data_IF_207376432541
#
_entry.id   IF_207376432541
#
_cell.length_a   1.000
_cell.length_b   1.000
_cell.length_c   1.000
_cell.angle_alpha   90.00
_cell.angle_beta   90.00
_cell.angle_gamma   90.00
#
_symmetry.space_group_name_H-M   'P 1'
#
loop_
_entity.id
_entity.type
_entity.pdbx_description
1 polymer ?
#
# COMPACT_ATOMS: atom_id res chain seq x y z
N UNK A 1 25.44 -20.69 12.49
CA UNK A 1 23.95 -20.71 13.62
C UNK A 1 23.16 -20.73 12.29
N UNK A 2 21.64 -22.36 12.62
CA UNK A 2 20.64 -22.10 12.11
C UNK A 2 20.43 -20.45 11.90
N UNK A 3 20.02 -20.00 10.53
CA UNK A 3 19.21 -18.60 10.59
C UNK A 3 17.24 -18.97 10.83
N UNK A 4 17.41 -18.79 12.02
CA UNK A 4 15.86 -18.36 12.51
C UNK A 4 15.56 -17.82 11.97
N UNK A 5 14.33 -17.42 10.70
CA UNK A 5 13.80 -16.31 10.25
C UNK A 5 12.60 -15.74 11.79
N UNK A 6 13.72 -15.50 12.97
CA UNK A 6 12.42 -15.14 14.49
C UNK A 6 11.80 -14.15 13.58
N UNK A 7 10.55 -13.85 13.66
CA UNK A 7 9.45 -12.53 13.99
C UNK A 7 9.97 -11.08 15.24
N UNK A 8 9.64 -10.48 14.83
CA UNK A 8 10.19 -9.50 16.05
C UNK A 8 8.42 -9.44 17.30
N UNK A 9 8.86 -9.60 18.71
CA UNK A 9 8.34 -9.50 19.07
C UNK A 9 6.18 -8.52 18.94
N UNK A 10 6.77 -7.72 18.50
CA UNK A 10 5.84 -6.80 17.45
C UNK A 10 4.80 -7.67 16.22
N UNK A 11 5.74 -8.58 15.58
CA UNK A 11 5.16 -9.47 14.79
C UNK A 11 4.29 -10.09 15.02
N UNK A 12 5.20 -11.02 16.23
CA UNK A 12 3.99 -12.51 16.73
C UNK A 12 2.88 -11.64 17.51
N UNK A 13 3.18 -10.78 18.19
CA UNK A 13 2.07 -9.90 18.97
C UNK A 13 0.86 -9.40 17.61
N UNK A 14 1.17 -8.57 17.12
CA UNK A 14 0.01 -8.67 16.36
C UNK A 14 -0.51 -9.83 14.93
N UNK A 15 0.29 -10.35 14.74
CA UNK A 15 0.14 -11.92 14.45
C UNK A 15 -1.07 -12.76 15.08
N UNK A 16 -0.97 -12.55 15.77
CA UNK A 16 -2.44 -13.14 17.25
C UNK A 16 -3.75 -13.05 16.59
N UNK A 17 -3.69 -12.12 16.00
CA UNK A 17 -4.78 -11.26 15.66
C UNK A 17 -6.11 -12.39 14.73
N UNK A 18 -4.81 -12.87 13.75
CA UNK A 18 -4.98 -14.14 12.64
C UNK A 18 -5.44 -15.07 13.53
N UNK A 19 -5.23 -15.58 14.46
CA UNK A 19 -5.36 -17.18 15.12
C UNK A 19 -6.36 -16.59 15.75
N UNK A 20 -7.07 -15.67 15.85
CA UNK A 20 -8.01 -15.55 16.92
C UNK A 20 -9.48 -16.09 16.67
N UNK A 21 -9.75 -16.54 17.68
CA UNK A 21 -11.87 -17.53 17.78
C UNK A 21 -12.53 -16.84 18.39
N UNK A 22 -13.47 -16.25 17.53
CA UNK A 22 -14.36 -15.39 17.96
C UNK A 22 -15.52 -15.80 18.67
N UNK A 23 -15.67 -16.98 18.47
CA UNK A 23 -16.54 -18.06 19.12
C UNK A 23 -16.09 -18.26 20.71
N UNK A 24 -15.05 -18.16 20.86
CA UNK A 24 -14.41 -18.43 22.24
C UNK A 24 -14.16 -17.09 22.85
N UNK A 25 -14.56 -15.68 22.17
CA UNK A 25 -14.28 -14.81 23.08
C UNK A 25 -16.01 -13.79 23.39
N UNK A 26 -16.82 -14.99 22.88
CA UNK A 26 -18.07 -14.34 23.18
C UNK A 26 -18.71 -13.66 24.68
N UNK A 27 -19.38 -12.55 24.64
CA UNK A 27 -19.44 -11.72 25.36
C UNK A 27 -18.35 -11.12 25.95
N UNK A 28 -17.01 -11.50 25.67
CA UNK A 28 -15.57 -11.00 26.36
C UNK A 28 -15.71 -9.46 25.50
N UNK A 29 -15.03 -8.58 26.26
CA UNK A 29 -14.62 -7.40 26.60
C UNK A 29 -12.90 -7.34 27.24
N UNK A 30 -12.42 -7.69 26.91
CA UNK A 30 -10.41 -7.40 27.46
C UNK A 30 -9.74 -6.88 26.92
N UNK A 31 -8.89 -6.12 27.48
CA UNK A 31 -7.43 -6.10 26.96
C UNK A 31 -6.41 -6.38 27.44
N UNK A 32 -5.34 -6.73 26.74
CA UNK A 32 -4.42 -8.11 26.79
C UNK A 32 -3.07 -7.14 27.01
N UNK A 33 -2.40 -6.34 27.78
CA UNK A 33 -0.95 -5.84 27.54
C UNK A 33 0.03 -6.78 27.62
N UNK A 34 0.72 -6.51 26.77
CA UNK A 34 2.42 -6.94 26.68
C UNK A 34 3.78 -6.39 26.57
N UNK A 35 4.12 -6.22 27.78
CA UNK A 35 5.48 -4.76 28.43
C UNK A 35 6.48 -6.08 28.35
N UNK A 36 7.25 -6.05 26.81
CA UNK A 36 8.81 -6.35 26.44
C UNK A 36 9.41 -6.15 26.98
N UNK A 37 10.11 -7.43 27.82
CA UNK A 37 11.90 -7.08 28.07
C UNK A 37 13.10 -7.09 27.31
N UNK A 38 14.01 -6.94 27.49
CA UNK A 38 15.24 -7.19 26.93
C UNK A 38 15.70 -6.42 25.76
N UNK A 39 16.14 -7.14 24.86
CA UNK A 39 16.90 -6.83 23.84
C UNK A 39 15.45 -5.80 22.17
N UNK A 40 14.53 -6.45 22.76
CA UNK A 40 13.21 -6.16 21.87
C UNK A 40 11.87 -5.76 22.79
N UNK A 41 12.47 -4.88 23.60
CA UNK A 41 11.70 -3.95 24.58
C UNK A 41 10.72 -2.70 23.73
N UNK A 42 9.66 -3.26 24.42
CA UNK A 42 8.43 -2.94 24.05
C UNK A 42 7.16 -2.45 24.63
N UNK A 43 6.23 -2.23 23.86
CA UNK A 43 4.75 -2.28 24.86
C UNK A 43 3.79 -2.23 23.86
N UNK A 44 2.99 -3.39 24.08
CA UNK A 44 2.25 -3.84 23.20
C UNK A 44 0.41 -3.69 23.70
N UNK A 45 -0.56 -3.67 23.31
CA UNK A 45 -1.71 -4.54 23.72
C UNK A 45 -2.46 -4.85 22.71
N UNK A 46 -3.22 -6.31 22.55
CA UNK A 46 -4.34 -6.30 22.12
C UNK A 46 -6.12 -6.31 22.60
N UNK A 47 -6.46 -5.69 22.10
CA UNK A 47 -8.43 -5.58 22.39
C UNK A 47 -8.91 -6.51 21.76
N UNK A 48 -10.07 -6.92 22.44
CA UNK A 48 -10.81 -7.99 22.51
C UNK A 48 -12.40 -7.12 22.64
N UNK A 49 -13.27 -7.25 21.78
CA UNK A 49 -14.76 -6.33 21.89
C UNK A 49 -15.31 -6.97 20.63
N UNK A 50 -16.75 -7.42 20.93
CA UNK A 50 -16.98 -7.19 19.75
C UNK A 50 -17.09 -8.47 18.71
N UNK A 51 -16.43 -9.16 19.30
CA UNK A 51 -16.11 -10.49 18.34
C UNK A 51 -15.03 -10.59 17.64
N UNK A 52 -13.99 -9.01 17.48
CA UNK A 52 -13.00 -9.04 17.22
C UNK A 52 -11.70 -8.56 18.00
N UNK A 53 -10.42 -8.86 17.59
CA UNK A 53 -9.25 -8.44 18.31
C UNK A 53 -8.19 -7.83 17.33
N UNK A 54 -7.70 -6.64 18.01
CA UNK A 54 -7.18 -5.61 17.24
C UNK A 54 -6.17 -5.21 18.37
N UNK A 55 -4.40 -5.20 17.24
CA UNK A 55 -3.38 -4.77 17.75
C UNK A 55 -3.43 -3.26 17.95
N UNK A 56 -2.70 -3.13 19.00
CA UNK A 56 -2.35 -1.63 18.96
C UNK A 56 -0.85 -1.38 19.76
N UNK A 57 0.22 -0.64 19.29
CA UNK A 57 1.15 -0.31 19.98
C UNK A 57 1.21 0.74 20.87
N UNK A 58 2.23 0.45 22.20
CA UNK A 58 2.18 1.55 23.10
C UNK A 58 1.70 0.78 24.32
N UNK A 59 0.85 1.26 25.58
CA UNK A 59 0.09 1.23 26.72
C UNK A 59 -1.27 0.85 26.63
N UNK A 60 -2.03 0.00 26.83
CA UNK A 60 -3.71 0.50 27.41
C UNK A 60 -3.44 0.88 28.52
N UNK A 61 -4.79 1.84 28.67
CA UNK A 61 -4.83 2.60 30.07
C UNK A 61 -5.23 2.10 30.90
N UNK A 62 -6.28 1.37 30.62
CA UNK A 62 -6.60 -0.43 31.80
C UNK A 62 -6.50 -1.86 31.01
N UNK A 63 -5.27 -2.06 31.48
CA UNK A 63 -5.32 -3.46 30.81
C UNK A 63 -6.40 -4.68 31.81
N UNK A 64 -6.59 -5.59 31.41
CA UNK A 64 -7.37 -6.50 31.92
C UNK A 64 -6.28 -7.45 32.07
N UNK A 65 -5.26 -7.98 31.44
CA UNK A 65 -4.37 -8.73 31.90
C UNK A 65 -3.07 -7.97 30.88
N UNK A 66 -1.51 -8.49 32.11
CA UNK A 66 -0.37 -7.87 31.48
C UNK A 66 -0.06 -8.98 31.53
N UNK A 67 0.72 -8.84 30.74
CA UNK A 67 1.83 -10.43 30.19
C UNK A 67 3.53 -9.64 30.11
N UNK A 68 4.62 -9.93 31.18
CA UNK A 68 5.65 -9.50 30.84
C UNK A 68 6.65 -10.19 30.59
N UNK A 69 7.55 -10.34 29.15
CA UNK A 69 7.80 -11.22 28.96
C UNK A 69 9.35 -10.77 27.77
N UNK A 70 9.91 -11.88 27.55
CA UNK A 70 11.26 -11.24 26.55
C UNK A 70 10.52 -11.47 25.55
N UNK A 71 10.89 -11.09 23.97
CA UNK A 71 10.87 -11.67 23.01
C UNK A 71 11.49 -12.70 22.38
N UNK A 72 12.20 -13.68 22.94
CA UNK A 72 13.12 -15.22 22.75
C UNK A 72 12.06 -16.30 24.01
N UNK A 73 11.41 -15.67 24.65
CA UNK A 73 10.44 -16.71 25.77
C UNK A 73 9.42 -16.69 24.89
N UNK A 74 9.01 -15.42 24.86
CA UNK A 74 7.72 -15.46 24.03
C UNK A 74 7.65 -16.39 22.38
N UNK A 75 8.62 -16.12 21.89
CA UNK A 75 9.26 -16.68 20.73
C UNK A 75 9.20 -18.26 20.86
N UNK A 76 9.37 -19.12 21.99
CA UNK A 76 9.94 -20.20 22.30
C UNK A 76 8.16 -20.98 22.73
N UNK A 77 7.40 -19.91 23.45
CA UNK A 77 6.18 -20.39 23.78
C UNK A 77 5.27 -20.21 22.48
N UNK A 78 5.40 -19.72 21.36
CA UNK A 78 4.42 -19.73 20.49
C UNK A 78 4.84 -20.73 18.97
N UNK A 79 6.27 -20.94 19.58
CA UNK A 79 6.26 -22.00 18.56
C UNK A 79 6.44 -23.68 19.18
N UNK A 80 5.85 -23.91 20.57
CA UNK A 80 5.66 -24.68 21.42
C UNK A 80 6.79 -25.40 21.81
N UNK A 81 8.01 -24.89 21.47
CA UNK A 81 9.29 -25.65 22.81
C UNK A 81 9.13 -25.58 23.54
N UNK A 82 8.31 -24.51 24.43
CA UNK A 82 7.73 -24.16 25.96
C UNK A 82 6.32 -24.32 26.23
N UNK A 83 6.04 -24.96 26.85
CA UNK A 83 4.67 -24.88 27.46
C UNK A 83 4.52 -22.80 28.11
N UNK A 84 3.22 -22.51 28.03
CA UNK A 84 3.12 -20.83 28.26
C UNK A 84 2.85 -21.12 30.13
N UNK A 85 2.38 -22.41 30.62
CA UNK A 85 1.83 -22.81 31.83
C UNK A 85 3.07 -23.36 32.49
N UNK A 86 4.11 -24.08 31.90
CA UNK A 86 5.62 -24.17 32.29
C UNK A 86 6.00 -22.97 32.90
N UNK A 87 6.70 -22.38 31.54
CA UNK A 87 7.05 -21.43 31.72
C UNK A 87 6.77 -20.11 32.86
N UNK A 88 5.38 -20.12 32.96
CA UNK A 88 4.88 -19.52 34.21
C UNK A 88 5.34 -19.59 35.63
N UNK A 89 5.48 -21.30 35.34
CA UNK A 89 5.29 -21.95 36.80
C UNK A 89 7.28 -21.84 37.28
N UNK A 90 8.20 -21.58 36.24
CA UNK A 90 9.33 -21.39 36.01
C UNK A 90 9.72 -20.30 36.12
N UNK A 91 8.59 -19.18 36.25
CA UNK A 91 8.68 -17.84 36.27
C UNK A 91 9.60 -17.13 34.80
N UNK A 92 9.83 -17.81 33.90
CA UNK A 92 10.43 -17.29 32.32
C UNK A 92 9.90 -15.94 32.44
N UNK A 93 8.55 -15.96 32.45
CA UNK A 93 7.61 -14.83 32.14
C UNK A 93 6.77 -14.52 33.15
N UNK A 94 6.42 -12.94 33.69
CA UNK A 94 5.01 -12.71 34.51
C UNK A 94 3.81 -12.57 34.18
N UNK A 95 2.59 -12.74 34.81
CA UNK A 95 1.33 -12.32 34.48
C UNK A 95 0.53 -11.34 35.94
N UNK A 96 -0.40 -10.45 35.37
CA UNK A 96 -0.49 -9.50 36.57
C UNK A 96 -1.85 -9.38 35.89
N UNK A 97 -3.18 -8.79 36.71
CA UNK A 97 -4.43 -8.83 36.64
C UNK A 97 -5.39 -10.00 36.58
N UNK A 98 -6.29 -9.86 35.24
CA UNK A 98 -7.26 -11.20 35.40
C UNK A 98 -6.67 -12.92 35.15
N UNK A 99 -6.76 -13.52 35.71
CA UNK A 99 -6.06 -14.99 35.20
C UNK A 99 -6.78 -15.79 35.00
N UNK A 100 -7.91 -15.59 34.80
CA UNK A 100 -9.19 -16.14 34.29
C UNK A 100 -8.95 -16.06 32.25
N UNK A 101 -8.76 -14.88 32.12
CA UNK A 101 -8.66 -14.28 30.77
C UNK A 101 -7.47 -14.96 30.45
N UNK A 102 -6.58 -15.47 31.23
CA UNK A 102 -5.09 -16.12 30.88
C UNK A 102 -5.40 -17.46 31.08
N UNK A 103 -6.48 -18.40 31.32
CA UNK A 103 -6.71 -19.76 30.71
C UNK A 103 -7.57 -19.53 29.82
N UNK A 104 -8.38 -18.51 29.34
CA UNK A 104 -9.23 -18.74 28.41
C UNK A 104 -8.28 -18.47 27.35
N UNK A 105 -6.83 -18.06 27.36
CA UNK A 105 -6.32 -17.61 26.38
C UNK A 105 -5.17 -18.81 24.67
N UNK A 106 -5.21 -20.22 25.26
CA UNK A 106 -5.25 -20.71 24.00
C UNK A 106 -6.35 -21.21 23.43
N UNK A 107 -7.60 -20.74 23.85
CA UNK A 107 -9.03 -20.93 23.22
C UNK A 107 -9.52 -19.82 22.28
N UNK A 108 -9.11 -18.31 23.14
CA UNK A 108 -8.62 -17.02 22.50
C UNK A 108 -8.02 -17.56 20.96
N UNK A 109 -6.65 -17.82 21.23
CA UNK A 109 -6.04 -17.96 20.12
C UNK A 109 -5.15 -19.38 19.40
N UNK A 110 -6.66 -19.95 19.38
CA UNK A 110 -6.21 -21.15 19.17
C UNK A 110 -6.96 -21.55 16.78
N UNK A 111 -6.39 -20.44 16.43
CA UNK A 111 -7.16 -20.60 14.91
C UNK A 111 -6.09 -20.95 14.38
N UNK A 112 -5.79 -21.53 12.74
CA UNK A 112 -4.91 -21.74 12.06
C UNK A 112 -4.00 -20.30 11.78
N UNK A 113 -3.31 -19.86 11.87
CA UNK A 113 -2.36 -19.79 11.12
C UNK A 113 -1.63 -19.57 9.58
N UNK A 114 -2.00 -20.95 9.04
CA UNK A 114 -1.19 -21.55 8.22
C UNK A 114 -2.00 -21.30 6.77
N UNK A 115 -3.41 -20.53 6.98
CA UNK A 115 -3.75 -20.42 5.95
C UNK A 115 -4.56 -18.83 5.82
N UNK A 116 -3.34 -18.42 5.44
CA UNK A 116 -3.19 -16.71 5.10
C UNK A 116 -3.90 -16.16 3.67
N UNK A 117 -3.98 -17.50 2.70
CA UNK A 117 -4.48 -16.92 1.87
C UNK A 117 -5.62 -17.45 1.70
N UNK A 118 -6.76 -16.22 0.85
CA UNK A 118 -7.81 -16.44 0.49
C UNK A 118 -8.38 -17.30 -0.07
N UNK A 119 -9.42 -18.09 -0.03
CA UNK A 119 -10.23 -19.01 -1.34
C UNK A 119 -10.17 -18.81 -2.31
N UNK A 120 -10.83 -19.53 -3.49
CA UNK A 120 -10.62 -19.33 -4.68
C UNK A 120 -11.67 -18.67 -5.40
N UNK A 121 -12.75 -18.52 -4.53
CA UNK A 121 -13.95 -17.39 -4.57
C UNK A 121 -13.92 -16.19 -4.14
N UNK A 122 -12.67 -16.00 -3.84
CA UNK A 122 -11.91 -14.53 -2.41
C UNK A 122 -11.76 -13.72 -3.65
N UNK A 123 -13.26 -12.60 -4.46
CA UNK A 123 -12.67 -11.82 -5.15
C UNK A 123 -13.22 -10.31 -5.36
N UNK A 124 -13.12 -9.20 -5.71
CA UNK A 124 -13.31 -8.19 -5.29
C UNK A 124 -15.15 -8.12 -6.68
N UNK A 125 -16.13 -7.61 -5.60
CA UNK A 125 -17.27 -7.48 -6.19
C UNK A 125 -17.54 -7.23 -7.26
N UNK A 126 -18.68 -8.00 -8.29
CA UNK A 126 -19.02 -7.87 -9.35
C UNK A 126 -19.15 -9.19 -10.31
N UNK A 127 -19.64 -9.03 -11.54
CA UNK A 127 -20.02 -10.09 -12.34
C UNK A 127 -18.89 -10.91 -12.77
N UNK A 128 -17.43 -10.00 -12.86
CA UNK A 128 -16.52 -10.20 -13.63
C UNK A 128 -15.46 -11.08 -12.78
N UNK A 129 -15.37 -12.56 -13.13
CA UNK A 129 -14.80 -13.45 -12.28
C UNK A 129 -13.15 -12.85 -11.65
N UNK A 130 -12.51 -11.76 -11.61
CA UNK A 130 -11.64 -11.53 -11.68
C UNK A 130 -10.95 -11.23 -10.63
N UNK A 131 -9.96 -11.94 -10.71
CA UNK A 131 -8.60 -11.43 -9.08
C UNK A 131 -8.44 -10.49 -9.22
N UNK A 132 -7.73 -9.69 -7.84
CA UNK A 132 -7.45 -8.38 -7.44
C UNK A 132 -6.31 -7.96 -8.35
N UNK A 133 -5.36 -8.82 -8.62
CA UNK A 133 -4.35 -8.34 -9.12
C UNK A 133 -4.70 -8.49 -11.00
N UNK A 134 -5.30 -9.35 -11.58
CA UNK A 134 -6.07 -9.23 -13.05
C UNK A 134 -6.57 -7.52 -12.65
N UNK A 135 -7.53 -7.16 -11.82
CA UNK A 135 -8.39 -6.13 -11.83
C UNK A 135 -6.81 -4.55 -11.98
N UNK A 136 -5.96 -5.02 -11.07
CA UNK A 136 -4.46 -4.10 -11.34
C UNK A 136 -4.26 -4.13 -12.99
N UNK A 137 -4.24 -5.05 -13.53
CA UNK A 137 -3.59 -5.14 -15.12
C UNK A 137 -4.82 -4.20 -15.91
N UNK A 138 -6.09 -4.61 -15.20
CA UNK A 138 -7.25 -4.13 -16.36
C UNK A 138 -7.36 -2.22 -16.00
N UNK A 139 -7.12 -1.97 -14.60
CA UNK A 139 -6.61 -0.40 -14.14
C UNK A 139 -5.33 0.26 -15.38
N UNK A 140 -4.20 -0.42 -15.57
CA UNK A 140 -3.03 0.07 -16.08
C UNK A 140 -3.52 0.02 -17.72
N UNK A 141 -4.41 -0.61 -18.41
CA UNK A 141 -4.97 -0.59 -19.85
C UNK A 141 -5.12 0.87 -20.30
N UNK A 142 -5.98 1.81 -19.83
CA UNK A 142 -5.98 3.33 -20.29
C UNK A 142 -4.65 3.63 -20.21
N UNK A 143 -3.41 3.33 -19.25
CA UNK A 143 -2.07 4.49 -18.92
C UNK A 143 -1.66 3.72 -19.81
N UNK A 144 -1.54 2.29 -20.40
CA UNK A 144 -0.53 1.49 -21.70
C UNK A 144 -1.13 1.95 -22.86
N UNK A 145 -2.15 2.19 -23.08
CA UNK A 145 -2.88 2.79 -24.71
C UNK A 145 -1.90 4.63 -24.58
N UNK A 146 -2.41 5.08 -23.72
CA UNK A 146 -2.28 6.55 -23.28
C UNK A 146 0.04 6.43 -23.77
N UNK A 147 0.57 5.63 -23.39
CA UNK A 147 2.02 5.73 -23.43
C UNK A 147 2.29 5.36 -24.66
N UNK A 148 1.68 4.19 -25.34
CA UNK A 148 1.97 2.99 -26.50
C UNK A 148 1.87 4.46 -27.44
N UNK A 149 0.49 4.70 -27.79
CA UNK A 149 0.29 5.66 -28.47
C UNK A 149 0.45 7.43 -28.51
N UNK A 150 0.42 8.08 -27.59
CA UNK A 150 1.04 9.11 -27.26
C UNK A 150 1.36 10.17 -28.82
N UNK A 151 2.30 9.39 -29.01
CA UNK A 151 3.73 10.02 -29.94
C UNK A 151 2.90 9.01 -31.44
N UNK A 152 2.13 7.80 -31.79
CA UNK A 152 2.13 7.53 -32.80
C UNK A 152 0.63 8.09 -33.37
N UNK A 153 -0.15 7.93 -32.71
CA UNK A 153 -1.57 8.25 -32.91
C UNK A 153 -2.62 9.46 -32.61
N UNK A 154 -3.51 9.80 -33.22
CA UNK A 154 -4.04 11.19 -32.76
C UNK A 154 -4.73 10.96 -31.82
N UNK A 155 -4.77 12.15 -31.25
CA UNK A 155 -5.57 11.85 -29.69
C UNK A 155 -6.96 11.58 -29.57
N UNK A 156 -7.71 11.46 -30.14
CA UNK A 156 -8.79 10.17 -30.20
C UNK A 156 -8.19 9.05 -29.71
N UNK A 157 -7.28 8.69 -29.97
CA UNK A 157 -6.68 7.33 -29.51
C UNK A 157 -5.81 7.52 -28.68
N UNK A 158 -4.91 8.46 -28.24
CA UNK A 158 -4.25 8.54 -27.34
C UNK A 158 -4.66 9.00 -26.12
N UNK A 159 -5.65 9.84 -25.92
CA UNK A 159 -6.12 10.45 -24.94
C UNK A 159 -7.90 9.69 -24.65
N UNK A 160 -8.31 10.12 -25.63
CA UNK A 160 -9.95 10.16 -25.58
C UNK A 160 -10.35 8.87 -25.69
N UNK A 161 -9.76 7.65 -25.93
CA UNK A 161 -9.88 5.91 -25.65
C UNK A 161 -9.75 5.88 -24.71
N UNK A 162 -8.54 6.41 -23.85
CA UNK A 162 -8.16 5.92 -22.32
C UNK A 162 -9.37 6.43 -21.65
N UNK A 163 -9.46 7.86 -22.03
CA UNK A 163 -10.76 8.47 -21.12
C UNK A 163 -11.62 8.12 -20.55
N UNK A 164 -12.82 7.27 -21.86
CA UNK A 164 -13.29 6.51 -21.98
C UNK A 164 -13.25 5.15 -21.14
N UNK A 165 -11.99 4.46 -21.59
CA UNK A 165 -11.52 3.12 -20.54
C UNK A 165 -11.50 3.11 -19.57
N UNK A 166 -10.85 4.23 -19.03
CA UNK A 166 -10.78 4.95 -17.26
C UNK A 166 -12.43 5.24 -16.55
N UNK A 167 -13.77 5.96 -17.32
CA UNK A 167 -14.72 6.48 -17.21
C UNK A 167 -15.72 4.75 -16.94
N UNK A 168 -15.42 3.89 -18.15
CA UNK A 168 -15.73 2.42 -17.94
C UNK A 168 -15.56 1.86 -16.71
N UNK A 169 -13.90 1.84 -16.36
CA UNK A 169 -13.77 1.18 -15.32
C UNK A 169 -14.23 1.70 -14.11
N UNK A 170 -13.96 3.18 -13.94
CA UNK A 170 -14.81 3.91 -12.84
C UNK A 170 -16.49 3.72 -12.29
N UNK A 171 -16.96 3.94 -13.71
CA UNK A 171 -18.44 3.43 -13.49
C UNK A 171 -18.89 2.13 -13.03
N UNK A 172 -17.95 1.17 -13.76
CA UNK A 172 -18.18 0.01 -13.02
C UNK A 172 -17.93 -0.82 -11.55
N UNK A 173 -16.81 0.31 -11.14
CA UNK A 173 -15.99 0.02 -9.76
C UNK A 173 -17.36 0.95 -8.76
N UNK A 174 -17.75 2.00 -9.11
CA UNK A 174 -19.34 2.70 -8.48
C UNK A 174 -20.52 1.73 -8.31
N UNK A 175 -20.49 0.69 -9.71
CA UNK A 175 -21.73 -0.09 -9.37
C UNK A 175 -21.69 -1.36 -8.90
N UNK A 176 -20.38 -2.08 -8.54
CA UNK A 176 -20.18 -3.25 -7.75
C UNK A 176 -19.49 -3.13 -6.34
N UNK A 177 -18.34 -2.03 -6.24
CA UNK A 177 -18.07 -1.61 -5.35
C UNK A 177 -17.57 -0.41 -5.24
N UNK A 178 -16.19 -0.06 -4.78
CA UNK A 178 -16.02 1.70 -5.00
C UNK A 178 -14.94 2.14 -5.38
N UNK A 179 -14.37 2.74 -6.13
CA UNK A 179 -13.46 3.04 -6.98
C UNK A 179 -12.43 3.22 -5.75
N UNK A 180 -10.85 2.56 -6.60
CA UNK A 180 -9.75 2.99 -5.74
C UNK A 180 -9.15 4.12 -5.71
N UNK A 181 -7.91 4.41 -5.26
CA UNK A 181 -7.39 5.55 -5.48
C UNK A 181 -6.37 4.83 -6.68
N UNK A 182 -6.23 4.37 -7.69
CA UNK A 182 -5.97 4.27 -8.60
C UNK A 182 -7.19 5.00 -9.83
N UNK A 183 -8.39 4.32 -9.79
CA UNK A 183 -9.28 4.88 -10.73
C UNK A 183 -9.39 6.24 -10.79
N UNK A 184 -9.79 6.85 -9.30
CA UNK A 184 -9.83 8.37 -9.09
C UNK A 184 -8.57 8.93 -9.87
N UNK A 185 -7.75 8.71 -9.52
CA UNK A 185 -6.42 9.30 -9.79
C UNK A 185 -5.89 9.21 -11.50
N UNK A 186 -6.88 8.03 -12.37
CA UNK A 186 -6.71 7.73 -13.68
C UNK A 186 -8.04 8.81 -14.38
N UNK A 187 -8.84 8.78 -13.59
CA UNK A 187 -10.23 9.34 -14.19
C UNK A 187 -9.63 11.33 -14.05
N UNK A 188 -9.16 11.59 -12.88
CA UNK A 188 -8.27 13.07 -12.80
C UNK A 188 -7.34 13.61 -13.76
N UNK A 189 -6.75 12.50 -14.35
CA UNK A 189 -5.39 12.50 -14.95
C UNK A 189 -6.13 12.86 -16.57
N UNK A 190 -7.42 11.68 -17.13
CA UNK A 190 -7.32 11.55 -18.33
C UNK A 190 -8.41 12.64 -18.43
N UNK A 191 -9.15 13.21 -17.48
CA UNK A 191 -10.14 14.32 -17.96
C UNK A 191 -9.19 15.58 -18.00
N UNK A 192 -8.09 15.87 -17.59
CA UNK A 192 -7.17 16.70 -17.67
C UNK A 192 -6.62 16.82 -19.12
N UNK A 193 -5.74 15.43 -19.35
CA UNK A 193 -5.52 15.02 -20.54
C UNK A 193 -6.31 15.56 -21.74
N UNK A 194 -7.65 15.39 -21.55
CA UNK A 194 -8.83 15.38 -22.71
C UNK A 194 -8.73 17.01 -22.89
N UNK A 195 -8.84 17.73 -22.09
CA UNK A 195 -8.99 18.82 -21.78
C UNK A 195 -8.09 19.81 -22.72
N UNK A 196 -6.81 19.34 -22.32
CA UNK A 196 -5.81 19.72 -22.75
C UNK A 196 -5.52 19.42 -24.03
N UNK A 197 -5.83 18.37 -23.99
CA UNK A 197 -6.07 17.95 -26.11
C UNK A 197 -6.25 18.70 -26.71
N UNK A 198 -7.94 19.44 -26.51
CA UNK A 198 -8.31 20.06 -27.26
C UNK A 198 -7.93 21.78 -27.07
N UNK A 199 -6.89 21.94 -26.41
CA UNK A 199 -6.22 23.53 -27.04
C UNK A 199 -5.04 23.14 -28.05
N UNK A 200 -4.94 22.22 -28.80
CA UNK A 200 -3.69 21.74 -29.25
C UNK A 200 -2.09 22.54 -29.13
N UNK A 201 -2.32 22.18 -27.91
CA UNK A 201 -0.85 23.07 -27.61
C UNK A 201 0.35 21.95 -27.68
N UNK A 202 1.43 22.51 -28.07
CA UNK A 202 2.24 22.13 -28.54
C UNK A 202 3.24 21.68 -27.28
N UNK A 203 3.21 22.12 -26.25
CA UNK A 203 3.61 21.61 -25.22
C UNK A 203 3.05 20.18 -24.56
N UNK A 204 1.78 20.20 -24.87
CA UNK A 204 1.07 18.63 -24.64
C UNK A 204 1.66 17.75 -25.13
N UNK A 205 1.74 17.82 -26.88
CA UNK A 205 2.08 17.10 -27.83
C UNK A 205 3.37 16.27 -27.60
N UNK A 206 4.86 17.28 -27.00
CA UNK A 206 6.43 16.85 -26.74
C UNK A 206 6.20 16.36 -25.47
N UNK A 207 5.73 16.92 -24.80
CA UNK A 207 5.44 16.11 -22.56
C UNK A 207 4.59 15.66 -21.91
N UNK A 208 3.02 15.37 -22.95
CA UNK A 208 2.11 15.14 -21.92
C UNK A 208 2.73 13.27 -21.70
N UNK A 209 3.15 12.29 -22.40
CA UNK A 209 3.79 11.32 -22.01
C UNK A 209 4.67 11.42 -20.61
N UNK A 210 5.16 12.51 -20.74
CA UNK A 210 6.11 12.38 -19.48
C UNK A 210 5.18 12.81 -18.52
N UNK A 211 4.47 13.49 -18.62
CA UNK A 211 4.06 14.06 -17.76
C UNK A 211 2.72 13.19 -16.70
N UNK A 212 2.64 12.49 -17.79
CA UNK A 212 1.60 11.38 -17.21
C UNK A 212 2.15 10.21 -16.53
N UNK A 213 3.69 9.95 -16.92
CA UNK A 213 4.69 9.10 -16.37
C UNK A 213 4.96 9.97 -14.45
N UNK A 214 5.26 11.55 -14.49
CA UNK A 214 5.48 12.01 -13.07
C UNK A 214 4.02 11.73 -12.42
N UNK A 215 2.73 11.98 -13.43
CA UNK A 215 1.73 12.23 -12.61
C UNK A 215 1.62 10.88 -11.86
N UNK A 216 1.79 9.51 -12.44
CA UNK A 216 1.87 8.16 -11.96
C UNK A 216 2.42 7.93 -11.14
N UNK A 217 4.02 8.71 -10.41
CA UNK A 217 4.54 8.54 -9.76
C UNK A 217 4.15 9.37 -8.26
N UNK A 218 3.41 10.47 -8.95
CA UNK A 218 3.11 10.88 -7.80
C UNK A 218 1.86 10.47 -6.98
N UNK A 219 0.93 9.57 -7.74
CA UNK A 219 -0.22 8.85 -7.31
C UNK A 219 0.74 7.56 -6.53
N UNK A 220 1.25 7.30 -6.66
CA UNK A 220 2.07 5.96 -5.93
C UNK A 220 2.28 6.86 -4.80
N UNK A 221 2.94 7.38 -4.61
CA UNK A 221 3.26 8.30 -3.08
C UNK A 221 2.84 8.98 -2.71
N UNK A 222 1.45 9.66 -3.29
CA UNK A 222 0.32 10.29 -2.51
C UNK A 222 -0.65 8.65 -1.78
N UNK A 223 -0.62 7.57 -2.13
CA UNK A 223 -1.34 6.48 -1.36
C UNK A 223 -1.01 6.07 -0.57
N UNK A 224 0.49 6.48 -0.24
CA UNK A 224 1.19 5.91 1.37
C UNK A 224 1.56 7.06 1.76
N UNK A 225 0.56 8.30 1.65
CA UNK A 225 0.22 9.15 2.66
C UNK A 225 -1.07 9.62 2.89
N UNK A 226 -2.01 9.40 1.77
CA UNK A 226 -3.63 10.06 2.11
C UNK A 226 -4.42 9.18 2.20
N UNK A 227 -4.18 8.12 1.72
CA UNK A 227 -5.03 6.84 1.62
C UNK A 227 -4.77 5.69 3.23
N UNK A 228 -5.87 4.78 3.03
CA UNK A 228 -5.76 3.97 4.56
C UNK A 228 -4.78 2.53 3.92
N UNK A 229 -4.63 2.48 2.93
CA UNK A 229 -4.11 1.08 1.93
C UNK A 229 -2.97 1.47 1.11
N UNK A 230 -2.17 1.06 0.76
CA UNK A 230 -1.30 1.36 -0.64
C UNK A 230 -2.20 1.40 -1.59
N UNK A 231 -1.20 1.83 -2.52
CA UNK A 231 -2.09 1.39 -3.61
C UNK A 231 -2.10 0.02 -4.15
N UNK A 232 -0.76 -0.59 -4.21
CA UNK A 232 -0.67 -2.23 -4.18
C UNK A 232 -1.46 -3.01 -3.50
N UNK A 233 -2.12 -2.40 -1.93
CA UNK A 233 -2.79 -3.36 -1.58
C UNK A 233 -4.38 -3.43 -1.66
N UNK A 234 -4.51 -2.30 -2.05
CA UNK A 234 -6.09 -2.30 -2.89
C UNK A 234 -6.45 -3.19 -3.66
N UNK A 235 -5.30 -4.33 -4.64
CA UNK A 235 -5.43 -4.87 -5.56
C UNK A 235 -4.67 -6.25 -4.77
N UNK A 236 -4.23 -6.68 -4.07
CA UNK A 236 -3.25 -7.60 -3.85
C UNK A 236 -4.18 -8.34 -2.53
N UNK A 237 -5.10 -7.32 -1.83
CA UNK A 237 -6.02 -8.05 -0.40
C UNK A 237 -6.71 -9.37 -1.06
N UNK A 238 -7.57 -9.29 -2.25
CA UNK A 238 -7.83 -10.40 -2.62
C UNK A 238 -7.57 -11.60 -2.96
N UNK A 239 -6.15 -11.90 -2.45
CA UNK A 239 -5.30 -13.10 -2.38
C UNK A 239 -5.29 -13.57 -1.10
N UNK A 240 -5.53 -12.75 0.06
CA UNK A 240 -5.45 -12.81 1.66
C UNK A 240 -6.80 -12.60 2.30
N UNK A 241 -7.12 -13.13 3.59
CA UNK A 241 -7.90 -13.26 4.39
C UNK A 241 -8.32 -12.00 4.82
N UNK A 242 -9.25 -11.37 4.57
CA UNK A 242 -9.98 -9.92 5.40
C UNK A 242 -9.30 -9.67 7.02
N UNK A 243 -8.62 -10.19 7.35
CA UNK A 243 -7.87 -10.14 8.92
C UNK A 243 -6.87 -9.56 8.64
N UNK A 244 -6.00 -10.15 7.68
CA UNK A 244 -4.68 -9.61 7.07
C UNK A 244 -4.66 -8.19 6.96
N UNK A 245 -5.49 -8.06 6.31
CA UNK A 245 -5.65 -6.75 5.34
C UNK A 245 -5.29 -5.20 5.99
N UNK A 246 -5.46 -5.62 7.65
CA UNK A 246 -5.32 -3.91 8.46
C UNK A 246 -3.69 -4.48 9.40
N UNK A 247 -3.51 -5.68 8.83
CA UNK A 247 -1.81 -5.94 9.85
C UNK A 247 -0.83 -4.82 9.09
N UNK A 248 0.25 -4.89 9.83
CA UNK A 248 1.90 -4.45 9.44
C UNK A 248 2.03 -5.38 8.74
N UNK A 249 2.02 -6.83 8.69
CA UNK A 249 2.28 -7.87 7.95
C UNK A 249 1.93 -7.87 6.43
N UNK A 250 0.98 -7.03 6.19
CA UNK A 250 -0.03 -6.51 4.83
C UNK A 250 0.46 -5.06 4.64
N UNK A 251 0.18 -4.77 5.45
CA UNK A 251 0.73 -2.76 4.57
C UNK A 251 1.74 -2.68 4.37
N UNK A 252 3.29 -3.58 5.57
CA UNK A 252 4.41 -2.95 5.12
C UNK A 252 4.68 -3.33 3.47
N UNK A 253 5.05 -4.99 3.73
CA UNK A 253 5.53 -4.74 1.94
C UNK A 253 4.30 -4.54 0.74
N UNK A 254 3.21 -3.90 0.68
CA UNK A 254 2.60 -3.36 -0.17
C UNK A 254 3.03 -1.88 -0.44
N UNK A 255 3.17 -1.19 0.67
CA UNK A 255 3.78 0.23 0.96
C UNK A 255 5.26 0.23 0.52
N UNK A 256 6.00 -0.83 0.30
CA UNK A 256 7.48 -1.10 -0.32
C UNK A 256 7.14 -1.17 -1.48
N UNK A 257 6.88 -2.32 -2.13
CA UNK A 257 6.48 -2.28 -3.52
C UNK A 257 6.02 -0.86 -4.18
N UNK A 258 5.17 0.17 -3.01
CA UNK A 258 4.55 1.08 -3.72
C UNK A 258 5.39 1.97 -3.58
N UNK A 259 6.25 2.19 -2.55
CA UNK A 259 7.43 3.66 -2.79
C UNK A 259 8.42 2.94 -4.13
N UNK A 260 8.58 1.53 -4.06
CA UNK A 260 9.33 1.42 -5.41
C UNK A 260 9.30 1.55 -6.84
N UNK A 261 7.37 1.66 -7.21
CA UNK A 261 6.94 1.86 -8.22
C UNK A 261 6.93 3.68 -8.53
N UNK A 262 6.82 4.23 -7.11
CA UNK A 262 6.93 5.69 -7.18
C UNK A 262 7.97 6.27 -7.74
N UNK A 263 9.39 5.93 -7.28
CA UNK A 263 10.75 6.13 -7.67
C UNK A 263 10.72 5.56 -8.94
N UNK A 264 10.41 4.64 -9.17
CA UNK A 264 10.51 3.89 -10.70
C UNK A 264 9.98 5.03 -11.64
N UNK A 265 8.59 5.46 -11.18
CA UNK A 265 8.01 6.03 -12.32
C UNK A 265 8.49 7.33 -12.38
N UNK A 266 8.90 8.12 -11.22
CA UNK A 266 10.24 9.38 -11.49
C UNK A 266 11.53 8.84 -12.25
N UNK A 267 12.10 8.11 -11.85
CA UNK A 267 13.56 7.91 -12.81
C UNK A 267 12.86 7.61 -14.13
N UNK A 268 11.89 7.31 -14.66
CA UNK A 268 11.89 6.79 -15.79
C UNK A 268 10.97 8.47 -16.25
N UNK A 269 10.51 9.18 -15.65
CA UNK A 269 10.28 10.47 -15.85
C UNK A 269 11.39 11.23 -16.32
N UNK A 270 12.41 11.31 -15.56
CA UNK A 270 13.81 11.72 -15.54
C UNK A 270 14.66 11.80 -17.13
N UNK A 271 14.40 10.15 -17.09
CA UNK A 271 15.42 9.79 -18.41
C UNK A 271 14.24 10.04 -20.02
N UNK A 272 13.04 10.40 -19.12
CA UNK A 272 12.18 10.48 -20.33
C UNK A 272 12.30 12.38 -20.90
N UNK A 273 12.67 13.38 -19.76
CA UNK A 273 13.04 14.30 -20.19
C UNK A 273 14.70 14.23 -20.66
N UNK A 274 15.28 13.55 -20.26
CA UNK A 274 16.83 13.59 -20.79
C UNK A 274 16.76 13.21 -21.72
N UNK A 275 15.86 12.70 -22.60
CA UNK A 275 15.65 12.27 -24.20
C UNK A 275 15.19 13.54 -25.05
N UNK A 276 14.52 14.65 -24.42
CA UNK A 276 13.74 15.69 -25.04
C UNK A 276 14.70 16.81 -24.80
N UNK A 277 15.82 16.57 -23.91
CA UNK A 277 16.72 17.47 -23.51
C UNK A 277 17.49 17.70 -24.19
N UNK A 278 18.31 16.25 -24.79
CA UNK A 278 19.63 15.79 -25.12
C UNK A 278 19.05 14.99 -26.64
N UNK A 279 18.95 15.64 -27.85
CA UNK A 279 18.34 14.79 -28.91
C UNK A 279 19.59 13.88 -30.02
N UNK A 280 21.38 13.82 -29.27
CA UNK A 280 21.82 13.27 -29.43
C UNK A 280 21.75 11.81 -29.23
N UNK A 281 21.26 11.85 -27.75
CA UNK A 281 20.92 10.31 -26.95
C UNK A 281 19.49 10.00 -26.71
N UNK A 282 18.79 10.63 -27.51
CA UNK A 282 17.42 10.21 -27.70
C UNK A 282 16.81 8.99 -27.51
N UNK A 283 17.38 7.97 -28.60
CA UNK A 283 17.14 6.29 -28.63
C UNK A 283 17.52 5.71 -27.21
N UNK A 284 18.74 5.79 -26.94
CA UNK A 284 19.26 5.16 -25.24
C UNK A 284 18.51 5.60 -24.44
N UNK A 285 18.10 7.04 -24.18
CA UNK A 285 17.33 7.55 -23.12
C UNK A 285 16.10 6.98 -22.53
N UNK A 286 15.77 6.89 -24.13
CA UNK A 286 14.10 6.32 -23.90
C UNK A 286 14.06 4.96 -24.18
N UNK A 287 14.97 3.84 -24.63
CA UNK A 287 15.01 2.83 -24.07
C UNK A 287 15.36 2.23 -22.74
N UNK A 288 15.95 3.38 -21.99
CA UNK A 288 16.67 3.12 -20.48
C UNK A 288 14.81 3.03 -19.85
N UNK A 289 14.08 4.24 -19.82
CA UNK A 289 13.01 4.85 -19.79
C UNK A 289 12.10 3.61 -19.50
N UNK A 290 11.96 2.80 -20.75
CA UNK A 290 11.34 1.52 -20.74
C UNK A 290 11.58 0.31 -20.00
N UNK A 291 12.98 0.29 -20.51
CA UNK A 291 13.20 -1.17 -19.57
C UNK A 291 13.89 -0.61 -18.42
N UNK A 292 13.72 0.03 -17.55
CA UNK A 292 13.56 0.05 -16.19
C UNK A 292 12.16 -0.36 -15.49
N UNK A 293 11.60 -1.11 -15.88
CA UNK A 293 9.95 -1.65 -15.88
C UNK A 293 10.52 -3.34 -15.54
N UNK A 294 11.12 -3.80 -16.34
CA UNK A 294 11.82 -4.60 -15.91
C UNK A 294 12.77 -5.51 -14.82
N UNK A 295 13.45 -4.68 -13.95
CA UNK A 295 13.58 -4.50 -12.57
C UNK A 295 12.26 -4.40 -11.53
N UNK A 296 11.46 -3.98 -11.95
CA UNK A 296 10.33 -3.63 -10.84
C UNK A 296 9.47 -4.22 -11.35
N UNK A 297 9.29 -5.39 -12.17
CA UNK A 297 8.30 -6.18 -12.08
C UNK A 297 8.83 -7.21 -11.53
N UNK A 298 10.43 -7.38 -12.03
CA UNK A 298 10.76 -8.88 -11.03
C UNK A 298 10.63 -8.95 -9.68
N UNK A 299 11.33 -7.41 -9.15
CA UNK A 299 11.33 -7.11 -7.24
C UNK A 299 9.99 -7.52 -7.22
N UNK A 300 8.49 -6.88 -7.80
CA UNK A 300 6.88 -6.94 -7.39
C UNK A 300 6.84 -8.86 -7.30
N UNK A 301 7.30 -9.22 -8.18
CA UNK A 301 6.99 -10.91 -8.09
C UNK A 301 7.89 -11.99 -6.77
N UNK A 302 8.91 -10.75 -6.58
CA UNK A 302 10.20 -12.05 -5.98
C UNK A 302 9.76 -11.18 -4.24
N UNK A 303 9.63 -10.58 -3.98
CA UNK A 303 9.55 -9.52 -2.86
C UNK A 303 8.46 -10.20 -2.02
N UNK A 304 6.87 -9.94 -2.30
CA UNK A 304 6.36 -10.62 -1.67
C UNK A 304 6.41 -11.96 -0.82
N UNK A 305 6.88 -13.05 -1.34
CA UNK A 305 7.42 -14.22 -0.81
C UNK A 305 7.67 -14.32 0.15
N UNK A 306 9.34 -13.04 0.00
CA UNK A 306 9.89 -13.24 1.72
C UNK A 306 9.76 -12.96 2.80
N UNK A 307 8.49 -11.35 2.55
CA UNK A 307 7.84 -10.70 3.19
C UNK A 307 7.62 -11.49 4.57
N UNK A 308 6.38 -11.98 4.54
CA UNK A 308 6.00 -12.88 5.97
C UNK A 308 6.82 -13.27 6.58
N UNK A 309 7.97 -13.90 6.58
CA UNK A 309 9.09 -14.38 7.44
C UNK A 309 10.56 -13.09 7.59
N UNK A 310 10.25 -12.05 6.79
CA UNK A 310 11.07 -11.32 7.49
C UNK A 310 11.35 -10.44 8.87
N UNK A 311 12.41 -10.75 9.81
CA UNK A 311 12.26 -9.89 11.00
C UNK A 311 12.27 -8.54 10.63
N UNK A 312 11.78 -7.36 10.86
CA UNK A 312 11.37 -6.57 11.13
C UNK A 312 11.51 -5.46 12.55
N UNK A 313 12.71 -5.12 12.69
CA UNK A 313 13.03 -5.00 14.47
C UNK A 313 12.39 -4.05 14.77
N UNK A 314 12.19 -2.85 13.54
CA UNK A 314 11.38 -1.72 14.49
C UNK A 314 10.45 -1.81 12.71
N UNK A 315 9.34 -1.77 13.49
CA UNK A 315 8.17 -1.83 11.95
C UNK A 315 7.72 -0.15 12.03
N UNK A 316 7.36 0.61 12.95
CA UNK A 316 6.91 1.71 12.92
C UNK A 316 7.84 2.73 12.49
N UNK A 317 8.96 2.74 12.36
CA UNK A 317 9.61 3.36 12.11
C UNK A 317 10.25 2.91 10.47
N UNK A 318 10.18 1.46 9.84
CA UNK A 318 10.13 1.22 8.69
C UNK A 318 9.31 2.12 7.86
N UNK A 319 7.37 2.01 8.65
CA UNK A 319 6.61 2.32 8.06
C UNK A 319 6.79 4.06 7.74
N UNK A 320 7.52 4.77 9.12
CA UNK A 320 7.82 6.44 9.40
C UNK A 320 8.54 6.38 7.85
N UNK A 321 9.56 5.97 7.99
CA UNK A 321 10.85 5.95 6.63
C UNK A 321 10.26 5.54 5.22
N UNK A 322 8.86 4.81 5.05
CA UNK A 322 8.56 4.66 3.82
C UNK A 322 7.44 5.92 3.46
N UNK A 323 7.31 6.50 4.59
CA UNK A 323 6.19 7.79 4.42
C UNK A 323 6.44 8.89 4.54
N UNK A 324 8.05 9.04 4.84
CA UNK A 324 8.88 9.72 4.68
C UNK A 324 9.58 10.12 3.16
N UNK A 325 9.84 9.12 2.65
CA UNK A 325 10.49 8.61 1.05
C UNK A 325 9.34 9.20 0.00
N UNK A 326 8.28 8.18 0.54
CA UNK A 326 6.73 9.14 -0.47
C UNK A 326 6.93 10.22 0.09
N UNK A 327 6.80 10.93 0.61
CA UNK A 327 6.64 12.44 1.05
C UNK A 327 8.00 13.48 0.39
N UNK A 328 9.02 13.07 0.29
CA UNK A 328 10.03 13.28 -0.30
C UNK A 328 10.11 13.22 -1.75
N UNK A 329 9.49 12.07 -2.17
CA UNK A 329 9.14 11.75 -3.82
C UNK A 329 7.90 12.70 -4.37
N UNK A 330 6.87 13.07 -3.36
CA UNK A 330 6.01 13.65 -3.83
C UNK A 330 6.48 15.10 -4.07
N UNK A 331 7.27 15.58 -3.41
CA UNK A 331 7.90 17.19 -3.53
C UNK A 331 8.79 16.67 -4.66
N UNK A 332 9.27 15.96 -5.11
CA UNK A 332 10.39 15.96 -6.64
C UNK A 332 9.34 15.94 -7.58
N UNK A 333 8.18 15.08 -7.29
CA UNK A 333 6.93 14.98 -8.25
C UNK A 333 6.91 16.50 -8.72
N UNK A 334 6.39 17.28 -7.69
CA UNK A 334 5.95 18.70 -7.51
C UNK A 334 6.54 19.67 -8.41
N UNK A 335 8.09 19.01 -7.97
CA UNK A 335 9.64 20.20 -8.68
C UNK A 335 9.33 20.18 -10.15
N UNK A 336 9.01 18.55 -10.92
CA UNK A 336 9.82 18.44 -11.69
C UNK A 336 7.95 18.95 -12.63
N UNK A 337 6.85 19.46 -11.94
CA UNK A 337 5.66 19.61 -12.60
C UNK A 337 5.86 21.27 -12.78
N UNK A 338 6.29 22.11 -11.76
CA UNK A 338 6.62 23.41 -11.83
C UNK A 338 7.39 23.54 -12.63
N UNK A 339 8.71 22.92 -12.44
CA UNK A 339 9.77 23.11 -13.63
C UNK A 339 9.31 22.97 -14.98
N UNK A 340 8.38 22.03 -15.50
CA UNK A 340 8.35 21.87 -16.24
C UNK A 340 7.01 23.22 -16.74
N UNK A 341 5.86 23.37 -16.42
CA UNK A 341 5.59 24.83 -16.48
C UNK A 341 6.52 25.98 -16.88
N UNK A 342 7.25 26.06 -15.81
CA UNK A 342 8.06 27.19 -15.88
C UNK A 342 9.00 27.28 -17.11
N UNK A 343 9.64 26.02 -17.62
CA UNK A 343 10.49 25.80 -18.79
C UNK A 343 9.65 25.72 -20.08
N UNK A 344 8.72 24.94 -19.87
CA UNK A 344 7.61 24.57 -21.48
C UNK A 344 6.84 25.15 -21.53
N UNK A 345 6.45 26.17 -20.60
CA UNK A 345 5.09 27.16 -21.22
C UNK A 345 5.51 28.33 -21.57
N UNK A 346 5.68 28.70 -23.28
CA UNK A 346 5.27 30.42 -23.41
C UNK A 346 4.14 31.22 -22.78
N UNK A 347 3.90 32.48 -22.76
CA UNK A 347 3.24 33.38 -21.81
C UNK A 347 1.52 33.05 -22.10
N UNK A 348 1.41 31.73 -23.48
CA UNK A 348 -0.07 31.79 -23.92
C UNK A 348 -0.16 29.92 -23.54
N UNK A 349 0.96 28.97 -23.44
CA UNK A 349 0.82 27.45 -23.62
C UNK A 349 0.74 27.15 -22.13
N UNK A 350 -0.46 27.16 -20.96
CA UNK A 350 -0.81 25.81 -20.57
C UNK A 350 -0.04 25.83 -18.90
N UNK A 351 -0.13 27.26 -18.14
CA UNK A 351 0.43 27.22 -17.03
C UNK A 351 -0.65 26.95 -16.03
N UNK A 352 -1.65 26.79 -16.70
CA UNK A 352 -2.82 25.93 -15.60
C UNK A 352 -2.95 24.57 -14.95
N UNK A 353 -2.73 23.72 -16.52
CA UNK A 353 -3.00 22.28 -16.25
C UNK A 353 -1.72 21.32 -15.35
N UNK A 354 -0.23 21.35 -15.10
CA UNK A 354 0.65 21.19 -14.64
C UNK A 354 0.06 21.56 -13.03
N UNK A 355 -0.58 22.72 -12.96
CA UNK A 355 -0.97 22.96 -11.54
C UNK A 355 -1.98 21.98 -11.14
N UNK A 356 -2.90 21.98 -11.90
CA UNK A 356 -4.09 21.38 -12.00
C UNK A 356 -4.37 19.87 -11.86
N UNK A 357 -2.75 19.21 -12.46
CA UNK A 357 -2.22 18.14 -12.14
C UNK A 357 -2.25 17.41 -11.16
N UNK A 358 -0.87 19.07 -10.07
CA UNK A 358 -0.78 18.76 -8.89
C UNK A 358 -1.71 18.56 -7.56
N UNK A 359 -2.56 19.77 -8.12
CA UNK A 359 -3.77 19.37 -7.46
C UNK A 359 -4.62 18.31 -7.86
N UNK A 360 -4.73 17.85 -8.32
CA UNK A 360 -5.61 16.54 -8.70
C UNK A 360 -4.68 15.70 -7.98
N UNK A 361 -3.19 15.38 -7.66
CA UNK A 361 -2.88 14.49 -6.96
C UNK A 361 -3.27 14.91 -5.27
N UNK A 362 -2.97 16.19 -4.59
CA UNK A 362 -2.86 16.41 -3.75
C UNK A 362 -4.35 16.87 -3.13
N UNK A 363 -5.29 17.04 -3.62
CA UNK A 363 -6.17 17.83 -3.25
C UNK A 363 -7.71 16.88 -3.48
N UNK A 364 -7.78 16.12 -4.84
CA UNK A 364 -8.75 15.55 -4.67
C UNK A 364 -8.86 14.08 -4.24
N UNK A 365 -8.04 13.49 -3.29
CA UNK A 365 -8.12 12.60 -2.47
C UNK A 365 -8.66 13.04 -1.13
N UNK A 366 -8.01 14.51 -0.48
CA UNK A 366 -8.17 14.76 0.52
C UNK A 366 -9.79 15.34 0.38
N UNK A 367 -10.62 15.74 -0.56
CA UNK A 367 -11.52 15.90 -0.96
C UNK A 367 -12.68 14.84 -0.73
N UNK A 368 -12.10 13.72 -1.81
CA UNK A 368 -13.06 12.29 -1.24
C UNK A 368 -13.17 11.49 -0.19
N UNK A 369 -11.77 12.15 0.30
CA UNK A 369 -12.53 11.77 1.89
C UNK A 369 -13.26 12.53 2.74
N UNK A 370 -12.97 13.76 2.65
CA UNK A 370 -14.41 14.47 3.24
C UNK A 370 -15.79 14.14 2.82
N UNK A 371 -16.35 13.57 1.62
CA UNK A 371 -17.28 13.49 0.91
C UNK A 371 -17.34 11.71 1.23
N UNK A 372 -17.13 10.73 1.85
CA UNK A 372 -17.34 9.80 2.20
C UNK A 372 -16.68 8.68 1.23
N UNK A 373 -16.58 8.84 -0.09
CA UNK A 373 -16.62 8.29 -1.40
C UNK A 373 -15.30 7.57 -1.06
N UNK A 374 -14.15 7.38 -0.33
CA UNK A 374 -13.27 6.67 0.53
C UNK A 374 -13.41 5.92 1.27
N UNK A 375 -14.36 6.16 2.34
CA UNK A 375 -14.79 5.62 3.33
C UNK A 375 -14.93 3.71 3.51
N UNK A 376 -14.17 3.20 4.04
CA UNK A 376 -14.09 1.63 4.89
C UNK A 376 -13.33 1.37 4.63
#
# INVERSE_FOLDING_TARGET
MPEQSRLSMRQMTEGMTLVFVPKAAEGLKATIQFDVTGEEAGRYFLKIAEGDCTFHPGLAEAPTLTITTSADIWSRIRSGEVSGAEALAQGLYQVSGDLELLMKFEALFSGDASEIEAGPDHRPAGPLPLTGMQWLNIAFVPWMVFWIFFHLASPLVSVWLPLALTAAIFTYRLKFDRPTFMEIGSLGFFVLAAMVSLSGAPAFERWGSIMGTIYMGGLWFASLRLARMPLCGEYSKWQFIEKLWRTSLFIHPNAVICLMWGWQFLAAALFGVAAELVPAYYTPFTVVRYTLMVPAFIFTARYPRGAPKRFIPDMEGALKRIRFWAGAGLVAAAGLFVTGAVIFSGPADGFGWLLIGLATILAVPAFLRRTGLLAA
#
